data_IF_038522757088
#
_entry.id   IF_038522757088
#
_cell.length_a   1.000
_cell.length_b   1.000
_cell.length_c   1.000
_cell.angle_alpha   90.00
_cell.angle_beta   90.00
_cell.angle_gamma   90.00
#
_symmetry.space_group_name_H-M   'P 1'
#
loop_
_entity.id
_entity.type
_entity.pdbx_description
1 polymer ?
#
# COMPACT_ATOMS: atom_id res chain seq x y z
N UNK A 1 16.57 -59.72 -31.58
CA UNK A 1 15.30 -59.36 -31.53
C UNK A 1 15.29 -58.02 -30.64
N UNK A 2 15.66 -57.12 -31.26
CA UNK A 2 15.61 -55.50 -30.35
C UNK A 2 15.04 -54.74 -31.47
N UNK A 3 13.57 -54.93 -31.45
CA UNK A 3 12.61 -53.75 -32.29
C UNK A 3 11.45 -53.43 -31.22
N UNK A 4 11.31 -51.83 -31.80
CA UNK A 4 10.05 -51.35 -30.51
C UNK A 4 10.44 -50.68 -29.81
N UNK A 5 11.88 -49.35 -29.71
CA UNK A 5 11.89 -48.00 -29.14
C UNK A 5 11.97 -47.35 -30.24
N UNK A 6 10.91 -47.21 -31.01
CA UNK A 6 10.68 -46.16 -31.60
C UNK A 6 9.08 -45.79 -32.01
N UNK A 7 8.49 -44.29 -31.68
CA UNK A 7 7.17 -44.05 -31.84
C UNK A 7 6.98 -42.73 -30.24
N UNK A 8 7.25 -42.90 -29.25
CA UNK A 8 7.05 -42.08 -28.91
C UNK A 8 7.34 -40.43 -28.74
N UNK A 9 7.74 -39.93 -30.15
CA UNK A 9 8.27 -38.74 -30.56
C UNK A 9 7.45 -38.46 -31.76
N UNK A 10 6.00 -38.14 -31.39
CA UNK A 10 5.86 -36.46 -32.36
C UNK A 10 4.34 -35.86 -31.49
N UNK A 11 3.68 -36.02 -30.40
CA UNK A 11 2.95 -35.95 -29.92
C UNK A 11 3.46 -34.45 -28.72
N UNK A 12 4.53 -34.47 -28.43
CA UNK A 12 5.27 -33.19 -27.54
C UNK A 12 5.83 -32.17 -28.23
N UNK A 13 5.84 -32.31 -29.66
CA UNK A 13 5.89 -31.67 -30.25
C UNK A 13 5.05 -30.69 -30.66
N UNK A 14 3.88 -30.82 -30.80
CA UNK A 14 2.53 -30.02 -31.17
C UNK A 14 2.07 -29.46 -29.98
N UNK A 15 2.36 -29.71 -28.83
CA UNK A 15 1.92 -28.99 -27.18
C UNK A 15 2.72 -27.80 -26.71
N UNK A 16 4.08 -27.95 -27.69
CA UNK A 16 5.03 -26.57 -27.31
C UNK A 16 4.83 -25.34 -27.71
N UNK A 17 4.16 -25.12 -28.63
CA UNK A 17 3.25 -23.65 -28.94
C UNK A 17 2.37 -23.01 -28.56
N UNK A 18 1.46 -23.88 -27.82
CA UNK A 18 0.35 -23.71 -26.63
C UNK A 18 1.13 -23.62 -25.63
N UNK A 19 1.36 -24.15 -24.89
CA UNK A 19 2.47 -23.97 -24.04
C UNK A 19 3.13 -22.79 -23.44
N UNK A 20 4.10 -22.54 -24.79
CA UNK A 20 4.96 -21.01 -25.03
C UNK A 20 4.02 -20.15 -24.52
N UNK A 21 3.02 -19.94 -25.84
CA UNK A 21 2.20 -18.84 -25.86
C UNK A 21 1.19 -18.79 -24.51
N UNK A 22 0.69 -19.61 -23.47
CA UNK A 22 0.05 -19.33 -22.07
C UNK A 22 1.18 -18.93 -21.17
N UNK A 23 2.13 -19.64 -20.91
CA UNK A 23 3.62 -18.85 -20.07
C UNK A 23 3.85 -17.96 -20.74
N UNK A 24 4.44 -17.10 -21.95
CA UNK A 24 4.36 -15.84 -22.33
C UNK A 24 3.32 -14.71 -21.43
N UNK A 25 2.27 -15.54 -21.60
CA UNK A 25 0.43 -14.35 -21.35
C UNK A 25 0.99 -14.75 -19.99
N UNK A 26 0.88 -15.59 -19.10
CA UNK A 26 1.08 -15.47 -17.40
C UNK A 26 2.35 -14.63 -17.15
N UNK A 27 3.42 -14.85 -18.02
CA UNK A 27 4.74 -14.20 -17.44
C UNK A 27 4.13 -12.52 -17.58
N UNK A 28 3.75 -12.24 -18.60
CA UNK A 28 3.02 -10.92 -19.12
C UNK A 28 2.38 -10.37 -18.21
N UNK A 29 1.99 -11.05 -17.30
CA UNK A 29 0.30 -10.75 -16.49
C UNK A 29 1.39 -10.88 -15.49
N UNK A 30 2.03 -11.70 -14.91
CA UNK A 30 2.70 -11.40 -13.45
C UNK A 30 3.52 -10.35 -13.79
N UNK A 31 4.23 -10.03 -14.20
CA UNK A 31 5.49 -8.63 -14.88
C UNK A 31 4.45 -7.39 -14.21
N UNK A 32 3.31 -7.52 -15.64
CA UNK A 32 2.63 -6.19 -14.94
C UNK A 32 1.60 -6.32 -13.43
N UNK A 33 1.64 -7.15 -12.66
CA UNK A 33 1.32 -7.34 -11.21
C UNK A 33 2.32 -6.53 -10.20
N UNK A 34 3.70 -7.22 -10.75
CA UNK A 34 5.01 -6.69 -10.17
C UNK A 34 5.35 -5.43 -10.50
N UNK A 35 4.71 -4.93 -11.73
CA UNK A 35 5.36 -3.11 -11.91
C UNK A 35 4.33 -2.43 -11.12
N UNK A 36 3.09 -2.82 -11.18
CA UNK A 36 1.74 -2.50 -9.79
C UNK A 36 2.45 -1.96 -8.57
N UNK A 37 2.47 -3.47 -8.24
CA UNK A 37 3.12 -3.48 -7.14
C UNK A 37 4.36 -2.71 -6.30
N UNK A 38 5.29 -2.64 -7.11
CA UNK A 38 6.45 -1.62 -7.09
C UNK A 38 6.17 -0.39 -7.13
N UNK A 39 5.00 0.07 -7.92
CA UNK A 39 4.62 2.11 -7.91
C UNK A 39 3.75 1.89 -6.66
N UNK A 40 2.62 1.15 -6.20
CA UNK A 40 2.10 1.25 -4.63
C UNK A 40 3.15 1.65 -3.85
N UNK A 41 4.09 0.70 -3.74
CA UNK A 41 5.00 0.75 -2.61
C UNK A 41 5.92 1.51 -2.79
N UNK A 42 6.49 2.35 -3.58
CA UNK A 42 7.14 3.46 -3.91
C UNK A 42 5.90 4.61 -3.18
N UNK A 43 4.88 4.79 -3.89
CA UNK A 43 3.91 5.59 -3.06
C UNK A 43 3.58 5.73 -1.17
N UNK A 44 3.33 4.03 -0.96
CA UNK A 44 3.06 3.95 0.46
C UNK A 44 4.53 4.40 1.45
N UNK A 45 5.66 3.96 1.10
CA UNK A 45 6.52 4.16 2.21
C UNK A 45 6.92 5.59 2.74
N UNK A 46 6.83 6.37 1.86
CA UNK A 46 6.62 7.62 2.45
C UNK A 46 5.62 8.25 2.87
N UNK A 47 4.47 7.81 3.01
CA UNK A 47 3.16 8.14 3.87
C UNK A 47 3.18 6.97 5.23
N UNK A 48 3.37 5.74 5.09
CA UNK A 48 3.99 5.07 6.43
C UNK A 48 4.78 5.41 6.83
N UNK A 49 5.88 5.84 6.70
CA UNK A 49 7.03 6.29 7.38
C UNK A 49 6.69 7.38 8.33
N UNK A 50 6.63 8.61 7.49
CA UNK A 50 5.63 9.98 8.16
C UNK A 50 5.22 9.57 9.05
N UNK A 51 3.54 8.62 9.03
CA UNK A 51 2.73 8.81 10.12
C UNK A 51 3.53 7.94 10.95
N UNK A 52 4.63 7.03 10.94
CA UNK A 52 5.25 7.00 12.31
C UNK A 52 5.89 7.56 12.68
N UNK A 53 6.74 8.13 12.20
CA UNK A 53 7.52 9.32 13.21
C UNK A 53 6.57 10.44 13.23
N UNK A 54 5.62 10.76 12.88
CA UNK A 54 4.29 11.55 13.70
C UNK A 54 3.82 10.45 15.41
N UNK A 55 3.31 9.37 14.96
CA UNK A 55 2.77 8.91 16.02
C UNK A 55 4.29 9.00 17.38
N UNK A 56 5.56 9.07 16.83
CA UNK A 56 6.53 8.56 17.77
C UNK A 56 6.47 10.35 18.41
N UNK A 57 6.12 10.72 17.85
CA UNK A 57 6.15 12.81 18.34
C UNK A 57 4.75 12.97 19.20
N UNK A 58 3.84 12.38 18.52
CA UNK A 58 2.48 13.18 19.79
C UNK A 58 2.31 11.87 20.87
N UNK A 59 2.65 10.54 20.89
CA UNK A 59 3.30 9.64 22.10
C UNK A 59 4.49 10.24 23.26
N UNK A 60 5.11 11.66 22.72
CA UNK A 60 6.28 12.27 23.05
C UNK A 60 5.44 13.45 24.16
N UNK A 61 4.43 13.65 23.35
CA UNK A 61 3.56 14.88 23.92
C UNK A 61 4.11 16.35 22.79
N UNK A 62 4.89 15.93 21.78
CA UNK A 62 5.15 16.72 21.17
C UNK A 62 4.40 17.28 19.97
N UNK A 63 4.64 18.65 20.42
CA UNK A 63 3.00 19.60 19.42
C UNK A 63 3.81 19.69 18.21
N UNK A 64 3.35 19.10 16.92
CA UNK A 64 4.33 19.17 15.83
C UNK A 64 3.56 18.84 14.87
N UNK A 65 3.59 19.78 13.18
CA UNK A 65 2.65 19.73 12.30
C UNK A 65 2.63 17.94 11.84
N UNK A 66 1.56 17.89 11.39
CA UNK A 66 1.35 16.48 10.43
C UNK A 66 2.42 16.45 9.33
N UNK A 67 3.36 15.40 8.83
CA UNK A 67 4.65 15.44 8.19
C UNK A 67 3.71 14.99 6.82
N UNK A 68 2.49 14.46 6.58
CA UNK A 68 1.73 13.59 5.62
C UNK A 68 0.86 14.69 4.96
N UNK A 69 0.95 15.05 3.24
CA UNK A 69 0.32 15.76 2.66
C UNK A 69 -1.03 15.11 1.74
N UNK A 70 -2.14 15.96 1.52
CA UNK A 70 -2.83 15.31 0.88
C UNK A 70 -2.47 14.83 -0.43
N UNK A 71 -1.50 15.37 -0.98
CA UNK A 71 -1.34 14.67 -2.42
C UNK A 71 -0.49 13.37 -2.26
N UNK A 72 0.46 13.12 -1.60
CA UNK A 72 0.93 12.10 -0.74
C UNK A 72 -0.03 10.98 -0.64
N UNK A 73 -1.12 11.41 -0.36
CA UNK A 73 -2.58 10.45 0.03
C UNK A 73 -3.35 10.21 -1.27
N UNK A 74 -3.16 11.00 -1.88
CA UNK A 74 -4.02 10.62 -3.21
C UNK A 74 -3.00 10.07 -4.08
N UNK A 75 -1.59 10.48 -4.50
CA UNK A 75 -0.76 9.49 -4.88
C UNK A 75 -0.81 7.59 -4.65
N UNK A 76 -0.99 7.34 -3.05
CA UNK A 76 -1.28 6.46 -2.86
C UNK A 76 -2.36 5.54 -2.81
N UNK A 77 -3.75 6.84 -3.36
CA UNK A 77 -5.22 6.24 -3.41
C UNK A 77 -5.22 5.57 -5.08
N UNK A 78 -4.16 6.35 -6.35
CA UNK A 78 -4.44 6.45 -7.58
C UNK A 78 -3.72 5.23 -7.97
N UNK A 79 -2.05 4.09 -6.83
CA UNK A 79 -1.96 2.88 -7.06
C UNK A 79 -2.74 1.83 -6.08
N UNK A 80 -3.81 2.26 -5.49
CA UNK A 80 -4.19 1.47 -4.80
C UNK A 80 -5.86 0.65 -5.84
N UNK A 81 -5.84 -0.31 -4.71
CA UNK A 81 -7.53 -0.52 -5.39
C UNK A 81 -8.78 0.20 -5.20
N UNK A 82 -9.70 0.31 -5.86
CA UNK A 82 -10.70 1.50 -5.43
C UNK A 82 -11.51 0.97 -4.15
N UNK A 83 -11.53 -0.07 -3.27
CA UNK A 83 -12.11 -0.29 -2.20
C UNK A 83 -11.15 0.03 -1.32
N UNK A 84 -9.26 -0.40 -1.17
CA UNK A 84 -8.63 0.57 -0.34
C UNK A 84 -8.48 1.69 -0.24
N UNK A 85 -8.54 2.43 -1.29
CA UNK A 85 -8.55 4.02 -1.96
C UNK A 85 -9.70 4.88 -0.79
N UNK A 86 -10.56 4.18 -0.71
CA UNK A 86 -11.65 4.66 -0.12
C UNK A 86 -11.86 4.60 1.56
N UNK A 87 -11.09 3.09 1.71
CA UNK A 87 -10.79 3.00 2.83
C UNK A 87 -9.18 4.10 3.52
N UNK A 88 -8.50 4.21 2.72
CA UNK A 88 -6.75 4.89 3.27
C UNK A 88 -7.98 6.63 2.98
N UNK A 89 -9.13 7.12 2.05
CA UNK A 89 -9.39 8.56 2.18
C UNK A 89 -10.06 8.74 3.60
N UNK A 90 -10.99 7.54 4.09
CA UNK A 90 -11.96 7.37 5.49
C UNK A 90 -10.90 7.71 6.48
N UNK A 91 -9.89 6.90 6.97
CA UNK A 91 -8.33 7.04 7.38
C UNK A 91 -8.03 7.89 7.47
N UNK A 92 -7.72 8.48 6.38
CA UNK A 92 -6.65 10.56 5.92
C UNK A 92 -7.72 11.64 6.77
N UNK A 93 -9.19 11.11 6.31
CA UNK A 93 -10.20 12.18 6.68
C UNK A 93 -10.38 12.23 8.50
N UNK A 94 -10.50 10.93 9.10
CA UNK A 94 -10.98 11.15 9.88
C UNK A 94 -9.28 11.44 11.10
N UNK A 95 -8.34 11.17 10.62
CA UNK A 95 -6.94 11.56 11.20
C UNK A 95 -6.60 13.09 10.76
N UNK A 96 -7.26 13.35 10.35
CA UNK A 96 -7.26 15.16 9.58
C UNK A 96 -8.40 15.84 10.36
N UNK A 97 -9.35 15.14 10.92
CA UNK A 97 -10.56 15.66 11.67
C UNK A 97 -9.93 15.88 13.28
N UNK A 98 -9.35 14.60 13.57
CA UNK A 98 -8.89 14.69 15.05
C UNK A 98 -7.38 15.74 15.03
N UNK A 99 -6.85 15.87 14.00
CA UNK A 99 -5.60 16.61 14.09
C UNK A 99 -5.85 18.45 14.70
N UNK A 100 -7.08 18.25 13.88
CA UNK A 100 -7.70 19.87 13.83
C UNK A 100 -8.04 19.72 15.34
N UNK A 101 -8.75 19.20 16.01
CA UNK A 101 -9.03 18.81 17.13
C UNK A 101 -7.65 19.29 18.15
N UNK A 102 -6.48 18.45 18.36
CA UNK A 102 -5.41 18.49 18.70
C UNK A 102 -4.76 19.93 18.75
N UNK A 103 -4.97 20.39 17.85
CA UNK A 103 -4.75 21.94 17.65
C UNK A 103 -2.58 21.86 17.22
N UNK A 104 -2.27 23.21 16.58
CA UNK A 104 -1.20 23.11 16.63
C UNK A 104 -0.53 24.26 17.54
N UNK A 105 0.85 24.58 18.29
CA UNK A 105 1.27 25.01 19.47
C UNK A 105 0.36 26.41 19.16
N UNK A 106 -0.13 27.07 18.76
CA UNK A 106 -1.43 28.11 18.68
C UNK A 106 -2.30 27.68 19.17
N UNK A 107 -2.90 26.50 18.63
CA UNK A 107 -4.74 26.12 18.36
C UNK A 107 -4.74 25.67 19.26
N UNK A 108 -4.15 24.82 19.87
CA UNK A 108 -4.31 23.60 20.81
C UNK A 108 -5.65 23.64 21.68
N UNK A 109 -6.82 22.68 21.50
CA UNK A 109 -7.52 22.71 22.97
C UNK A 109 -6.93 22.24 23.86
N UNK A 110 -6.78 23.07 24.98
CA UNK A 110 -6.33 22.82 26.10
C UNK A 110 -6.92 21.80 27.20
N UNK A 111 -8.16 21.42 26.69
CA UNK A 111 -8.66 19.93 27.19
C UNK A 111 -8.66 18.90 26.19
N UNK A 112 -8.04 19.05 25.13
CA UNK A 112 -7.99 17.74 24.53
C UNK A 112 -6.87 16.83 25.20
N UNK A 113 -7.17 16.26 25.69
CA UNK A 113 -6.54 15.02 26.61
C UNK A 113 -6.59 13.31 25.83
N UNK A 114 -7.16 13.15 24.43
CA UNK A 114 -7.61 11.72 23.90
C UNK A 114 -6.32 11.67 22.88
N UNK A 115 -4.98 11.78 23.18
CA UNK A 115 -3.96 11.65 22.53
C UNK A 115 -3.94 10.38 21.72
N UNK A 116 -4.22 9.56 22.72
CA UNK A 116 -4.38 7.38 22.74
C UNK A 116 -5.63 7.59 21.28
N UNK A 117 -6.43 8.54 21.14
CA UNK A 117 -7.22 8.49 19.98
C UNK A 117 -6.62 9.01 18.68
N UNK A 118 -5.70 9.66 18.91
CA UNK A 118 -4.91 10.40 17.99
C UNK A 118 -3.87 9.78 17.48
N UNK A 119 -3.15 9.07 18.25
CA UNK A 119 -2.42 7.49 17.88
C UNK A 119 -3.30 6.70 16.92
N UNK A 120 -4.43 6.14 17.33
CA UNK A 120 -4.82 5.03 16.43
C UNK A 120 -5.61 5.57 15.53
N UNK A 121 -5.70 6.80 15.56
CA UNK A 121 -6.52 7.23 14.15
C UNK A 121 -4.86 7.30 13.00
N UNK A 122 -3.71 7.88 13.19
CA UNK A 122 -2.37 7.53 13.00
C UNK A 122 -2.04 6.26 12.30
N UNK A 123 -2.07 5.53 13.58
CA UNK A 123 -1.84 4.26 13.25
C UNK A 123 -2.58 3.16 12.13
N UNK A 124 -4.28 3.47 11.84
CA UNK A 124 -4.84 3.44 11.02
C UNK A 124 -4.32 3.70 9.39
N UNK A 125 -4.00 4.55 9.98
CA UNK A 125 -3.50 5.86 8.12
C UNK A 125 -2.25 4.80 7.92
N UNK A 126 -1.07 4.31 8.58
CA UNK A 126 0.21 3.65 8.71
C UNK A 126 -0.22 2.37 8.33
N UNK A 127 -1.02 1.63 8.80
CA UNK A 127 -1.89 0.12 8.50
C UNK A 127 -1.65 -0.07 6.94
N UNK A 128 -2.84 0.76 6.03
CA UNK A 128 -3.22 0.81 5.20
C UNK A 128 -2.37 1.18 4.35
N UNK A 129 -1.51 2.32 4.37
CA UNK A 129 -0.17 2.55 3.85
C UNK A 129 1.18 1.40 3.89
N UNK A 130 0.66 0.56 4.58
CA UNK A 130 1.93 -0.50 4.65
C UNK A 130 1.83 -1.13 3.28
N UNK A 131 3.13 -1.41 3.53
CA UNK A 131 3.84 -3.04 2.59
C UNK A 131 2.56 -4.10 2.80
N UNK A 132 1.44 -4.54 1.72
CA UNK A 132 1.53 -5.79 1.17
C UNK A 132 2.00 -6.52 0.75
#
# INVERSE_FOLDING_TARGET
MLDKISHLSPLFGLLSPVVGIVTFFIGRKLGKRDAYRNERNKAAEPVHISVLSHIEKISQRMNVRIPVTQKQIDILCWHSSTADAEKIRNAWREYKDVESQAGDEYQSNPEFTDYDHFVDAARKVADLAGKR
#
